data_IF_966184725747
#
_entry.id   IF_966184725747
#
_cell.length_a   1.000
_cell.length_b   1.000
_cell.length_c   1.000
_cell.angle_alpha   90.00
_cell.angle_beta   90.00
_cell.angle_gamma   90.00
#
_symmetry.space_group_name_H-M   'P 1'
#
loop_
_entity.id
_entity.type
_entity.pdbx_description
1 polymer ?
#
# COMPACT_ATOMS: atom_id res chain seq x y z
N UNK A 1 -7.16 -5.41 -14.80
CA UNK A 1 -6.51 -5.88 -13.97
C UNK A 1 -6.99 -7.18 -13.09
N UNK A 2 -7.12 -6.98 -12.09
CA UNK A 2 -7.54 -8.10 -11.30
C UNK A 2 -9.07 -8.73 -11.49
N UNK A 3 -9.93 -8.04 -12.19
CA UNK A 3 -11.45 -8.74 -12.29
C UNK A 3 -11.20 -9.28 -14.06
N UNK A 4 -9.96 -8.83 -14.69
CA UNK A 4 -9.56 -9.07 -16.05
C UNK A 4 -9.14 -10.61 -15.68
N UNK A 5 -8.57 -10.82 -14.79
CA UNK A 5 -7.64 -12.18 -14.46
C UNK A 5 -8.90 -13.34 -13.72
N UNK A 6 -10.15 -12.57 -13.48
CA UNK A 6 -11.47 -13.78 -13.38
C UNK A 6 -12.12 -14.07 -14.60
N UNK A 7 -11.92 -13.76 -16.07
CA UNK A 7 -12.46 -14.42 -17.17
C UNK A 7 -12.60 -15.67 -17.47
N UNK A 8 -13.51 -16.82 -16.91
CA UNK A 8 -13.49 -18.02 -16.79
C UNK A 8 -12.96 -18.46 -18.24
N UNK A 9 -13.01 -17.58 -19.16
CA UNK A 9 -12.62 -17.91 -20.75
C UNK A 9 -11.49 -17.64 -21.49
N UNK A 10 -10.69 -17.36 -21.92
CA UNK A 10 -9.66 -17.27 -22.94
C UNK A 10 -9.97 -17.76 -24.10
N UNK A 11 -10.66 -19.31 -24.24
CA UNK A 11 -11.26 -20.03 -25.53
C UNK A 11 -12.54 -19.56 -26.15
N UNK A 12 -13.11 -18.17 -25.43
CA UNK A 12 -14.32 -17.90 -25.89
C UNK A 12 -14.30 -16.38 -26.06
N UNK A 13 -12.52 -15.69 -26.02
CA UNK A 13 -12.21 -14.21 -25.87
C UNK A 13 -12.38 -13.41 -27.68
N UNK A 14 -13.45 -13.09 -27.90
CA UNK A 14 -13.90 -11.93 -28.79
C UNK A 14 -14.88 -10.97 -28.74
N UNK A 15 -16.30 -11.29 -27.99
CA UNK A 15 -16.89 -10.87 -27.58
C UNK A 15 -17.30 -9.46 -27.52
N UNK A 16 -16.40 -8.43 -26.61
CA UNK A 16 -15.94 -7.29 -26.96
C UNK A 16 -14.64 -6.69 -27.33
N UNK A 17 -14.25 -7.57 -28.13
CA UNK A 17 -12.24 -7.64 -29.13
C UNK A 17 -12.40 -6.10 -29.65
N UNK A 18 -11.67 -5.23 -28.84
CA UNK A 18 -10.98 -4.15 -28.84
C UNK A 18 -10.07 -4.06 -30.56
N UNK A 19 -9.45 -5.26 -30.78
CA UNK A 19 -8.29 -4.98 -32.19
C UNK A 19 -9.30 -6.39 -32.68
N UNK A 20 -8.47 -6.28 -33.96
CA UNK A 20 -8.89 -7.41 -34.84
C UNK A 20 -7.43 -6.96 -35.79
N UNK A 21 -7.45 -8.45 -36.62
CA UNK A 21 -6.02 -8.54 -37.28
C UNK A 21 -6.67 -8.11 -38.42
N UNK A 22 -5.41 -7.66 -39.38
CA UNK A 22 -5.53 -6.84 -40.63
C UNK A 22 -5.20 -8.25 -41.28
N UNK A 23 -5.69 -8.50 -42.62
CA UNK A 23 -4.47 -9.80 -43.73
C UNK A 23 -3.55 -9.64 -43.38
N UNK A 24 -2.42 -8.50 -42.85
CA UNK A 24 -1.00 -9.04 -43.11
C UNK A 24 -0.70 -9.02 -40.90
N UNK A 25 -1.95 -9.65 -40.42
CA UNK A 25 -1.73 -9.95 -38.80
C UNK A 25 -1.17 -8.71 -37.92
N UNK A 26 -1.13 -7.30 -38.42
CA UNK A 26 -1.04 -6.32 -37.78
C UNK A 26 -2.45 -5.57 -36.75
N UNK A 27 -2.64 -5.52 -35.91
CA UNK A 27 -3.71 -5.05 -35.35
C UNK A 27 -4.03 -3.44 -35.19
N UNK A 28 -5.54 -3.76 -35.68
CA UNK A 28 -5.91 -2.80 -35.75
C UNK A 28 -7.03 -2.79 -34.63
N UNK A 29 -7.30 -1.43 -34.56
CA UNK A 29 -8.39 -0.60 -33.30
C UNK A 29 -9.86 -0.64 -33.98
N UNK A 30 -10.97 -1.61 -33.55
CA UNK A 30 -12.18 -1.72 -33.84
C UNK A 30 -13.04 -0.46 -33.45
N UNK A 31 -14.06 -0.04 -33.40
CA UNK A 31 -14.25 1.18 -33.08
C UNK A 31 -16.03 0.82 -33.34
N UNK A 32 -16.08 -0.31 -32.76
CA UNK A 32 -17.45 -0.77 -33.26
C UNK A 32 -18.36 -1.47 -31.83
N UNK A 33 -17.16 -2.10 -30.81
CA UNK A 33 -17.24 -2.86 -30.09
C UNK A 33 -18.13 -2.53 -28.69
N UNK A 34 -18.52 -0.99 -28.77
CA UNK A 34 -19.47 0.07 -27.64
C UNK A 34 -20.86 -0.39 -28.28
N UNK A 35 -20.55 -1.05 -29.35
CA UNK A 35 -22.40 -1.66 -29.91
C UNK A 35 -23.13 -2.88 -29.38
N UNK A 36 -21.73 -3.94 -29.16
CA UNK A 36 -21.39 -5.12 -28.72
C UNK A 36 -22.05 -4.77 -26.70
N UNK A 37 -21.46 -4.31 -26.34
CA UNK A 37 -22.05 -3.90 -24.79
C UNK A 37 -23.46 -3.55 -24.76
N UNK A 38 -24.04 -4.33 -24.12
CA UNK A 38 -25.98 -4.30 -23.77
C UNK A 38 -25.73 -3.45 -22.81
N UNK A 39 -26.91 -2.41 -22.86
CA UNK A 39 -26.71 -1.23 -22.36
C UNK A 39 -27.07 -1.29 -20.51
N UNK A 40 -27.31 -3.03 -20.05
CA UNK A 40 -27.11 -3.25 -19.03
C UNK A 40 -26.64 -4.65 -18.81
N UNK A 41 -24.93 -3.88 -18.21
CA UNK A 41 -24.21 -5.10 -18.49
C UNK A 41 -24.19 -6.02 -17.16
N UNK A 42 -24.14 -7.42 -17.31
CA UNK A 42 -23.84 -8.19 -16.22
C UNK A 42 -22.82 -8.44 -15.85
N UNK A 43 -22.03 -8.20 -15.13
CA UNK A 43 -20.65 -8.78 -13.75
C UNK A 43 -20.17 -9.58 -15.04
N UNK A 44 -20.51 -10.48 -15.52
CA UNK A 44 -19.97 -11.51 -16.39
C UNK A 44 -19.12 -10.59 -18.01
N UNK A 45 -20.69 -9.86 -18.27
CA UNK A 45 -20.05 -9.06 -19.75
C UNK A 45 -18.65 -8.14 -19.15
N UNK A 46 -18.77 -7.37 -17.90
CA UNK A 46 -17.90 -6.57 -16.87
C UNK A 46 -16.46 -6.88 -16.91
N UNK A 47 -16.53 -8.42 -16.40
CA UNK A 47 -15.27 -9.13 -16.51
C UNK A 47 -14.66 -9.11 -17.72
N UNK A 48 -15.72 -9.90 -18.89
CA UNK A 48 -15.00 -10.13 -19.92
C UNK A 48 -14.09 -8.78 -21.28
N UNK A 49 -15.48 -7.54 -20.56
CA UNK A 49 -14.67 -6.56 -21.52
C UNK A 49 -13.38 -6.13 -20.81
N UNK A 50 -13.60 -5.95 -19.29
CA UNK A 50 -11.88 -6.31 -18.92
C UNK A 50 -10.92 -6.66 -19.22
N UNK A 51 -11.14 -8.24 -19.55
CA UNK A 51 -10.47 -9.36 -20.05
C UNK A 51 -9.68 -8.45 -21.70
N UNK A 52 -10.96 -8.37 -22.11
CA UNK A 52 -10.56 -7.65 -23.57
C UNK A 52 -9.69 -6.30 -23.88
N UNK A 53 -10.25 -5.33 -23.06
CA UNK A 53 -9.22 -3.86 -22.83
C UNK A 53 -8.23 -4.45 -22.23
N UNK A 54 -7.89 -5.22 -21.43
CA UNK A 54 -6.51 -5.85 -21.59
C UNK A 54 -5.38 -6.62 -21.79
N UNK A 55 -6.65 -7.23 -22.48
CA UNK A 55 -5.60 -7.67 -24.17
C UNK A 55 -5.11 -7.13 -25.11
N UNK A 56 -5.83 -6.21 -25.24
CA UNK A 56 -5.85 -4.89 -26.50
C UNK A 56 -4.57 -4.03 -26.04
N UNK A 57 -4.52 -3.56 -24.89
CA UNK A 57 -3.58 -3.28 -24.09
C UNK A 57 -2.46 -3.88 -24.13
N UNK A 58 -2.28 -4.85 -23.36
CA UNK A 58 -0.66 -5.68 -23.96
C UNK A 58 -0.53 -5.82 -25.05
N UNK A 59 -1.52 -6.19 -26.18
CA UNK A 59 -1.17 -6.16 -27.59
C UNK A 59 0.06 -5.46 -28.12
N UNK A 60 -1.02 -3.76 -28.14
CA UNK A 60 -0.31 -2.27 -28.01
C UNK A 60 0.75 -2.44 -27.79
N UNK A 61 0.84 -2.58 -26.62
CA UNK A 61 2.27 -1.90 -25.76
C UNK A 61 3.56 -3.14 -26.24
N UNK A 62 3.52 -3.88 -26.30
CA UNK A 62 4.40 -5.56 -27.51
C UNK A 62 4.53 -4.65 -28.51
N UNK A 63 3.70 -4.40 -29.53
CA UNK A 63 4.30 -3.81 -30.81
C UNK A 63 4.73 -2.70 -30.49
N UNK A 64 4.45 -1.56 -29.62
CA UNK A 64 5.05 -0.73 -29.46
C UNK A 64 6.59 -0.75 -28.82
N UNK A 65 6.53 -1.88 -28.13
CA UNK A 65 8.43 -2.30 -27.55
C UNK A 65 8.94 -2.84 -28.39
N UNK A 66 8.47 -3.87 -29.15
CA UNK A 66 8.60 -4.32 -30.68
C UNK A 66 9.55 -3.50 -31.90
N UNK A 67 8.50 -2.40 -31.97
CA UNK A 67 9.14 -0.68 -32.83
C UNK A 67 10.02 -0.02 -32.29
N UNK A 68 9.97 -0.17 -30.90
CA UNK A 68 11.07 0.41 -30.59
C UNK A 68 12.50 -0.35 -30.54
N UNK A 69 12.45 -1.83 -30.32
CA UNK A 69 14.12 -3.02 -30.97
C UNK A 69 14.46 -2.52 -32.10
N UNK A 70 13.22 -2.31 -33.02
CA UNK A 70 13.41 -2.36 -34.25
C UNK A 70 13.91 -0.84 -34.74
N UNK A 71 13.70 -0.08 -34.04
CA UNK A 71 14.42 1.23 -34.43
C UNK A 71 15.38 1.70 -34.18
N UNK A 72 16.30 0.98 -32.64
CA UNK A 72 17.62 1.11 -31.70
C UNK A 72 17.95 0.41 -32.39
N UNK A 73 17.46 -1.15 -32.73
CA UNK A 73 18.67 -2.61 -32.11
C UNK A 73 19.09 -2.79 -30.56
N UNK A 74 18.38 -2.14 -29.66
CA UNK A 74 18.73 -2.44 -28.36
C UNK A 74 18.70 -3.64 -27.86
N UNK A 75 19.59 -3.79 -27.22
CA UNK A 75 18.87 -5.31 -26.11
C UNK A 75 18.16 -5.27 -24.44
N UNK A 76 18.04 -3.71 -24.35
CA UNK A 76 17.86 -3.25 -23.13
C UNK A 76 16.81 -2.70 -23.23
N UNK A 77 15.60 -2.48 -22.68
CA UNK A 77 14.29 -1.25 -22.75
C UNK A 77 14.14 -1.07 -21.09
N UNK A 78 13.64 0.26 -21.54
CA UNK A 78 13.35 1.07 -20.01
C UNK A 78 12.25 1.91 -20.39
N UNK A 79 11.11 1.13 -19.42
CA UNK A 79 9.73 1.71 -19.86
C UNK A 79 9.44 2.89 -18.33
N UNK A 80 8.86 3.80 -18.91
CA UNK A 80 8.00 4.43 -17.87
C UNK A 80 6.91 5.40 -18.51
N UNK A 81 5.63 6.02 -17.53
CA UNK A 81 4.70 6.39 -17.86
C UNK A 81 3.73 5.20 -17.08
N UNK A 82 2.35 6.17 -16.80
CA UNK A 82 1.41 6.03 -15.95
C UNK A 82 0.65 4.04 -16.18
N UNK A 83 0.53 3.84 -17.53
CA UNK A 83 0.32 2.69 -18.19
C UNK A 83 0.97 1.56 -17.42
N UNK A 84 2.46 1.32 -17.14
CA UNK A 84 3.26 0.65 -17.33
C UNK A 84 3.32 0.53 -14.99
N UNK A 85 2.20 1.23 -14.51
CA UNK A 85 1.82 0.46 -13.41
C UNK A 85 0.70 -1.22 -13.56
N UNK A 86 0.60 -1.39 -14.75
CA UNK A 86 -0.11 -2.58 -15.51
C UNK A 86 0.84 -3.73 -15.71
N UNK A 87 0.78 -4.45 -14.21
CA UNK A 87 2.10 -5.40 -14.51
C UNK A 87 2.09 -6.82 -15.33
N UNK A 88 0.75 -7.22 -15.63
CA UNK A 88 0.25 -8.24 -16.80
C UNK A 88 0.75 -7.74 -18.28
N UNK A 89 1.19 -6.40 -18.88
CA UNK A 89 1.91 -5.93 -19.70
C UNK A 89 3.28 -6.05 -19.33
N UNK A 90 3.98 -5.75 -18.70
CA UNK A 90 5.26 -5.48 -18.17
C UNK A 90 5.53 -7.13 -18.02
N UNK A 91 4.75 -8.05 -17.59
CA UNK A 91 4.91 -9.61 -18.04
C UNK A 91 5.34 -10.05 -19.28
N UNK A 92 3.83 -9.82 -19.90
CA UNK A 92 4.14 -10.17 -21.52
C UNK A 92 5.40 -9.22 -22.23
N UNK A 93 5.80 -7.65 -21.85
CA UNK A 93 7.12 -7.40 -22.51
C UNK A 93 8.19 -8.23 -22.08
N UNK A 94 8.70 -8.37 -20.64
CA UNK A 94 9.55 -9.24 -20.19
C UNK A 94 9.37 -11.04 -20.56
N UNK A 95 8.53 -11.45 -20.75
CA UNK A 95 8.48 -12.77 -21.12
C UNK A 95 8.73 -12.63 -22.85
N UNK A 96 8.37 -11.78 -23.20
CA UNK A 96 8.72 -11.99 -25.09
C UNK A 96 9.90 -12.50 -25.24
N UNK A 97 10.86 -12.45 -24.70
CA UNK A 97 12.74 -12.96 -24.89
C UNK A 97 12.75 -11.57 -25.85
N UNK A 98 12.47 -10.54 -26.35
CA UNK A 98 12.95 -9.41 -27.18
C UNK A 98 13.98 -8.73 -26.37
N UNK A 99 13.39 -8.64 -25.14
CA UNK A 99 15.18 -8.19 -24.31
C UNK A 99 15.99 -8.80 -23.27
N UNK A 100 16.83 -8.82 -23.09
CA UNK A 100 18.25 -9.31 -22.78
C UNK A 100 17.95 -8.66 -21.10
N UNK A 101 17.14 -7.31 -21.20
CA UNK A 101 17.19 -6.92 -19.90
C UNK A 101 15.62 -5.65 -20.18
N UNK A 102 14.93 -5.87 -18.94
CA UNK A 102 13.95 -4.80 -18.96
C UNK A 102 13.27 -4.84 -17.50
N UNK A 103 13.51 -3.00 -17.58
CA UNK A 103 13.17 -2.50 -16.49
C UNK A 103 12.03 -1.56 -16.12
N UNK A 104 11.77 -1.63 -15.24
CA UNK A 104 10.03 -0.67 -15.30
C UNK A 104 10.65 0.24 -13.40
N UNK A 105 10.45 1.08 -13.76
CA UNK A 105 11.07 2.15 -12.45
C UNK A 105 9.64 2.13 -11.29
N UNK A 106 10.26 2.03 -9.55
CA UNK A 106 9.10 2.32 -8.56
C UNK A 106 8.08 2.65 -8.98
N UNK A 107 8.17 4.30 -9.37
CA UNK A 107 6.83 5.06 -9.93
C UNK A 107 6.86 5.39 -10.95
N UNK A 108 6.71 4.65 -11.73
CA UNK A 108 6.58 4.83 -13.42
C UNK A 108 6.12 5.76 -14.03
N UNK A 109 4.25 5.72 -13.14
CA UNK A 109 3.54 7.28 -12.83
C UNK A 109 4.63 8.74 -12.95
N UNK A 110 3.10 9.76 -12.98
CA UNK A 110 3.92 11.18 -12.98
C UNK A 110 4.87 11.16 -11.74
N UNK A 111 4.45 10.86 -10.66
CA UNK A 111 5.55 11.12 -9.33
C UNK A 111 7.05 10.60 -10.14
N UNK A 112 7.31 9.74 -10.71
CA UNK A 112 8.54 9.73 -11.06
C UNK A 112 9.04 10.86 -12.22
N UNK A 113 8.56 11.86 -12.58
CA UNK A 113 8.74 12.66 -13.34
C UNK A 113 9.84 13.62 -12.42
N UNK A 114 9.68 13.52 -11.02
CA UNK A 114 10.28 14.67 -10.20
C UNK A 114 11.92 14.01 -10.21
N UNK A 115 12.08 12.73 -10.56
CA UNK A 115 13.33 12.22 -10.36
C UNK A 115 14.01 12.62 -11.66
N UNK A 116 13.25 12.27 -13.27
CA UNK A 116 13.63 12.33 -13.96
C UNK A 116 14.09 13.91 -14.29
N UNK A 117 13.63 14.96 -13.93
CA UNK A 117 14.02 16.20 -13.86
C UNK A 117 14.74 16.87 -13.46
N UNK A 118 15.54 16.06 -12.14
CA UNK A 118 16.40 16.06 -11.03
C UNK A 118 17.34 15.49 -12.20
N UNK A 119 17.60 14.04 -12.65
CA UNK A 119 18.34 13.52 -13.16
C UNK A 119 18.91 13.79 -14.48
N UNK A 120 18.03 14.94 -15.36
CA UNK A 120 18.14 15.73 -16.44
C UNK A 120 18.90 16.84 -16.13
N UNK A 121 18.63 17.29 -15.12
CA UNK A 121 19.48 18.78 -14.66
C UNK A 121 20.85 18.69 -14.39
N UNK A 122 21.27 17.46 -13.42
CA UNK A 122 21.86 17.14 -13.27
C UNK A 122 23.53 16.78 -14.44
N UNK A 123 22.47 15.90 -15.22
CA UNK A 123 23.20 15.82 -16.51
C UNK A 123 23.61 17.00 -17.49
N UNK A 124 22.83 17.95 -17.54
CA UNK A 124 23.02 19.32 -17.90
C UNK A 124 24.09 20.09 -17.19
N UNK A 125 24.38 19.84 -15.86
CA UNK A 125 25.24 20.35 -14.97
C UNK A 125 26.07 19.96 -15.44
N UNK A 126 26.74 18.79 -15.29
CA UNK A 126 27.74 17.98 -15.00
C UNK A 126 28.36 17.79 -16.61
N UNK A 127 27.48 18.21 -17.57
CA UNK A 127 28.33 17.96 -19.07
C UNK A 127 27.91 16.38 -19.52
N UNK A 128 27.92 15.70 -18.72
CA UNK A 128 27.60 14.23 -18.95
C UNK A 128 26.32 13.42 -18.52
N UNK A 129 26.32 12.24 -19.13
CA UNK A 129 25.38 11.34 -18.84
C UNK A 129 25.77 10.46 -17.52
N UNK A 130 25.33 11.01 -16.32
CA UNK A 130 25.77 10.43 -14.77
C UNK A 130 25.69 9.00 -15.39
N UNK A 131 26.86 8.63 -14.85
CA UNK A 131 27.51 6.97 -14.38
C UNK A 131 26.21 6.14 -14.22
N UNK A 132 25.61 5.73 -14.84
CA UNK A 132 24.84 4.61 -14.51
C UNK A 132 25.35 2.95 -13.49
N UNK A 133 26.18 3.46 -12.22
CA UNK A 133 27.37 2.18 -11.58
C UNK A 133 26.42 1.64 -10.41
N UNK A 134 25.20 2.95 -10.29
CA UNK A 134 24.16 2.61 -9.41
C UNK A 134 23.16 1.59 -9.83
N UNK A 135 23.27 0.15 -9.50
CA UNK A 135 22.04 -0.74 -9.46
C UNK A 135 21.12 -0.62 -8.70
N UNK A 136 19.90 -0.92 -9.16
CA UNK A 136 18.47 -0.33 -7.52
C UNK A 136 19.14 -0.51 -6.45
N UNK A 137 19.68 0.69 -5.43
CA UNK A 137 20.12 1.07 -4.34
C UNK A 137 18.42 0.66 -3.40
N UNK A 138 17.27 0.92 -3.54
CA UNK A 138 16.52 1.24 -2.90
C UNK A 138 15.42 2.17 -3.44
N UNK A 139 14.08 1.96 -3.64
CA UNK A 139 12.96 3.16 -3.84
C UNK A 139 12.55 3.58 -2.69
N UNK A 140 13.38 3.07 -1.24
CA UNK A 140 13.57 3.97 0.03
C UNK A 140 14.10 5.18 0.20
N UNK A 141 13.19 6.40 -0.85
CA UNK A 141 13.01 7.56 -0.65
C UNK A 141 12.88 8.53 0.00
N UNK A 142 12.00 7.95 0.86
CA UNK A 142 11.02 9.24 2.25
C UNK A 142 11.77 9.19 3.55
N UNK A 143 11.69 10.31 3.77
CA UNK A 143 12.31 10.52 5.35
C UNK A 143 12.83 9.52 6.56
N UNK A 144 14.08 9.54 6.91
CA UNK A 144 14.69 8.46 7.88
C UNK A 144 14.37 9.51 9.02
N UNK A 145 13.49 8.87 10.30
CA UNK A 145 13.21 9.07 11.50
C UNK A 145 14.06 8.27 12.36
N UNK A 146 14.37 9.12 13.38
CA UNK A 146 15.43 8.80 14.46
C UNK A 146 14.65 8.14 15.33
N UNK A 147 15.65 7.02 16.59
CA UNK A 147 14.78 6.30 17.62
C UNK A 147 14.12 7.39 18.63
N UNK A 148 15.07 8.93 18.69
CA UNK A 148 14.56 9.65 19.47
C UNK A 148 13.06 10.28 19.12
N UNK A 149 12.77 10.51 17.79
CA UNK A 149 11.69 11.13 16.99
C UNK A 149 10.71 9.73 17.75
N UNK A 150 10.84 9.11 17.06
CA UNK A 150 9.83 7.59 17.09
C UNK A 150 9.77 7.59 18.69
N UNK A 151 10.03 7.47 19.47
CA UNK A 151 9.89 7.57 21.13
C UNK A 151 9.33 8.85 20.94
N UNK A 152 9.44 9.56 20.57
CA UNK A 152 9.17 10.89 21.07
C UNK A 152 7.42 10.70 20.47
N UNK A 153 7.31 10.21 19.82
CA UNK A 153 5.66 9.94 18.63
C UNK A 153 4.91 8.76 19.76
N UNK A 154 5.87 7.63 20.49
CA UNK A 154 5.05 7.06 21.42
C UNK A 154 5.00 7.67 22.51
N UNK A 155 5.58 8.81 23.22
CA UNK A 155 5.15 9.27 24.68
C UNK A 155 4.12 9.34 24.62
N UNK A 156 3.76 10.07 23.20
CA UNK A 156 2.28 10.91 23.24
C UNK A 156 0.99 10.54 23.27
N UNK A 157 1.13 9.42 23.19
CA UNK A 157 0.21 7.89 23.60
C UNK A 157 0.78 6.91 24.54
N UNK A 158 0.99 7.42 25.49
CA UNK A 158 1.44 6.74 26.58
C UNK A 158 0.35 6.45 27.32
N UNK A 159 0.42 5.33 27.68
CA UNK A 159 -1.37 4.38 28.12
C UNK A 159 -1.78 3.51 27.33
N UNK A 160 -1.90 4.16 26.07
CA UNK A 160 -2.39 3.36 24.82
C UNK A 160 -1.66 2.16 24.28
N UNK A 161 -0.52 2.06 24.37
CA UNK A 161 0.53 1.36 23.65
C UNK A 161 1.15 0.75 25.06
N UNK A 162 1.70 -0.61 24.85
CA UNK A 162 2.73 -1.12 25.39
C UNK A 162 3.78 -1.72 24.29
N UNK A 163 5.02 -1.33 25.00
CA UNK A 163 5.94 -1.83 23.78
C UNK A 163 6.34 -3.42 24.55
N UNK A 164 6.46 -3.96 23.89
CA UNK A 164 6.97 -5.71 23.69
C UNK A 164 8.20 -5.95 24.46
N UNK A 165 7.91 -6.31 25.86
CA UNK A 165 9.43 -6.99 26.76
C UNK A 165 10.08 -7.39 25.87
N UNK A 166 11.64 -6.95 25.64
CA UNK A 166 12.94 -8.52 25.09
C UNK A 166 13.43 -7.81 23.56
N UNK A 167 14.02 -8.22 23.25
CA UNK A 167 15.03 -7.86 21.79
C UNK A 167 13.88 -8.49 20.82
N UNK A 168 13.40 -7.65 19.44
CA UNK A 168 12.73 -7.88 18.98
C UNK A 168 13.36 -8.29 17.55
N UNK A 169 13.35 -9.76 17.88
CA UNK A 169 14.09 -10.44 16.73
C UNK A 169 13.07 -10.67 15.56
N UNK A 170 14.23 -10.99 14.00
CA UNK A 170 13.25 -11.17 12.93
C UNK A 170 12.42 -12.63 13.49
N UNK A 171 13.38 -13.67 14.37
CA UNK A 171 12.17 -15.03 14.80
C UNK A 171 11.40 -14.62 15.44
N UNK A 172 10.78 -14.08 16.62
CA UNK A 172 10.15 -13.51 17.16
C UNK A 172 9.01 -12.73 16.01
N UNK A 173 9.06 -12.17 15.47
CA UNK A 173 7.92 -11.80 14.86
C UNK A 173 7.64 -12.98 13.58
N UNK A 174 8.51 -13.50 13.13
CA UNK A 174 8.01 -14.89 12.32
C UNK A 174 6.90 -15.56 13.13
N UNK A 175 7.21 -16.00 14.36
CA UNK A 175 6.68 -16.47 14.93
C UNK A 175 4.94 -16.31 15.12
N UNK A 176 5.32 -14.82 15.11
CA UNK A 176 3.84 -13.85 15.37
C UNK A 176 3.08 -14.34 14.15
N UNK A 177 3.60 -13.67 13.14
CA UNK A 177 3.33 -13.80 11.53
C UNK A 177 2.35 -15.33 11.73
N UNK A 178 3.67 -16.45 11.76
CA UNK A 178 2.98 -17.85 11.61
C UNK A 178 1.63 -18.02 12.09
N UNK A 179 1.83 -17.57 13.91
CA UNK A 179 0.53 -17.75 14.56
C UNK A 179 -0.60 -16.76 13.96
N UNK A 180 -0.48 -16.06 13.18
CA UNK A 180 -1.71 -15.53 12.53
C UNK A 180 -1.96 -14.02 12.92
N UNK A 181 -0.89 -13.25 13.63
CA UNK A 181 -0.53 -12.05 14.03
C UNK A 181 -0.73 -11.26 12.34
N UNK A 182 -1.28 -10.13 12.74
CA UNK A 182 -1.02 -9.13 11.73
C UNK A 182 -0.03 -8.11 11.86
N UNK A 183 1.12 -7.39 11.29
CA UNK A 183 2.02 -6.84 11.66
C UNK A 183 1.96 -5.44 11.19
N UNK A 184 2.16 -4.48 11.29
CA UNK A 184 2.03 -2.79 10.65
C UNK A 184 3.69 -3.05 11.06
N UNK A 185 4.57 -2.37 9.69
CA UNK A 185 5.98 -2.61 9.86
C UNK A 185 5.92 -0.93 9.06
N UNK A 186 7.00 -0.21 10.37
CA UNK A 186 7.46 1.29 9.67
C UNK A 186 8.65 0.40 10.19
N UNK A 187 9.62 0.61 9.09
CA UNK A 187 11.18 0.77 9.15
C UNK A 187 12.05 1.13 8.17
N UNK A 188 13.02 2.27 8.75
CA UNK A 188 13.78 2.84 7.62
C UNK A 188 12.90 4.13 7.32
N UNK A 189 13.64 4.23 5.82
CA UNK A 189 13.06 5.45 4.69
C UNK A 189 11.66 4.62 4.37
N UNK A 190 10.58 5.57 3.93
CA UNK A 190 9.12 4.85 3.04
C UNK A 190 9.52 4.53 1.60
N UNK A 191 9.10 4.38 1.11
CA UNK A 191 8.96 3.73 -0.43
C UNK A 191 8.38 5.16 -1.47
N UNK A 192 9.10 5.02 -2.63
CA UNK A 192 8.91 5.94 -3.10
C UNK A 192 7.53 5.33 -4.56
N UNK A 193 6.76 5.61 -4.22
CA UNK A 193 5.59 5.09 -5.41
C UNK A 193 4.67 4.36 -4.73
N UNK A 194 3.23 3.91 -5.78
CA UNK A 194 2.45 3.50 -5.20
C UNK A 194 2.11 2.23 -4.30
N UNK A 195 3.44 1.12 -4.00
CA UNK A 195 3.44 0.16 -3.56
C UNK A 195 4.52 -0.01 -2.20
N UNK A 196 4.30 -0.85 -1.49
CA UNK A 196 4.84 -1.17 0.12
C UNK A 196 5.77 -2.27 -0.38
N UNK A 197 6.80 -2.26 -0.15
CA UNK A 197 8.23 -2.86 0.00
C UNK A 197 9.08 -3.30 0.99
N UNK A 198 8.18 -3.16 2.15
CA UNK A 198 8.74 -3.33 3.52
C UNK A 198 8.79 -2.18 4.59
N UNK A 199 9.18 -1.26 3.84
CA UNK A 199 9.47 0.23 4.79
C UNK A 199 8.16 0.30 5.09
N UNK A 200 6.87 0.75 4.92
CA UNK A 200 5.40 1.02 5.21
C UNK A 200 4.95 0.06 4.98
N UNK A 201 4.97 -0.80 5.49
CA UNK A 201 3.73 -2.58 5.12
C UNK A 201 2.93 -3.00 6.39
N UNK A 202 2.28 -3.75 6.20
CA UNK A 202 1.30 -4.81 6.85
C UNK A 202 1.53 -5.84 6.24
N UNK A 203 2.08 -6.60 7.09
CA UNK A 203 2.82 -8.29 7.08
C UNK A 203 1.66 -9.23 7.75
N UNK A 204 1.57 -10.45 7.27
CA UNK A 204 0.83 -11.59 7.38
C UNK A 204 1.31 -12.60 6.80
N UNK A 205 1.19 -13.69 7.16
CA UNK A 205 1.01 -14.96 7.19
C UNK A 205 0.09 -15.67 5.98
N UNK A 206 0.87 -15.99 4.66
CA UNK A 206 0.67 -16.47 3.45
C UNK A 206 -0.41 -17.80 3.74
N UNK A 207 -0.43 -18.14 4.92
CA UNK A 207 -0.90 -19.95 5.45
C UNK A 207 -2.23 -19.68 5.60
N UNK A 208 -2.69 -18.84 5.74
CA UNK A 208 -4.64 -18.54 6.72
C UNK A 208 -5.08 -17.70 5.90
N UNK A 209 -5.44 -18.54 5.60
CA UNK A 209 -7.44 -17.48 5.05
C UNK A 209 -7.64 -16.82 5.88
N UNK A 210 -8.01 -16.41 6.98
CA UNK A 210 -8.42 -15.44 8.34
C UNK A 210 -7.25 -14.37 8.02
N UNK A 211 -5.56 -14.34 7.45
CA UNK A 211 -5.18 -13.43 7.09
C UNK A 211 -5.61 -12.73 6.42
N UNK A 212 -5.95 -13.38 5.06
CA UNK A 212 -6.93 -12.79 4.08
C UNK A 212 -7.72 -11.79 4.02
N UNK A 213 -8.59 -12.73 5.40
CA UNK A 213 -9.84 -11.92 5.43
C UNK A 213 -9.64 -10.53 6.32
N UNK A 214 -8.61 -10.64 8.08
CA UNK A 214 -8.55 -9.73 8.55
C UNK A 214 -7.44 -8.80 7.34
N UNK A 215 -6.69 -8.71 6.21
CA UNK A 215 -5.74 -7.72 5.16
C UNK A 215 -7.13 -7.00 4.40
N UNK A 216 -8.11 -8.04 3.82
CA UNK A 216 -9.40 -7.32 3.34
C UNK A 216 -10.07 -6.36 3.82
N UNK A 217 -10.23 -6.81 5.25
CA UNK A 217 -11.27 -5.91 6.09
C UNK A 217 -10.14 -4.51 6.57
N UNK A 218 -9.17 -4.77 6.61
CA UNK A 218 -8.39 -3.26 6.53
C UNK A 218 -8.41 -2.72 5.88
N UNK A 219 -8.43 -2.60 4.75
CA UNK A 219 -7.86 -2.50 3.18
C UNK A 219 -9.75 -2.12 2.61
N UNK A 220 -10.75 -2.66 3.25
CA UNK A 220 -12.04 -2.27 2.96
C UNK A 220 -12.46 -2.60 1.26
N UNK A 221 -11.73 -3.47 1.21
CA UNK A 221 -11.71 -4.29 -0.42
C UNK A 221 -12.11 -5.50 -0.97
N UNK A 222 -12.38 -5.94 -1.81
CA UNK A 222 -13.74 -7.58 -2.20
C UNK A 222 -12.26 -8.53 -2.04
N UNK A 223 -13.48 -9.40 -1.59
CA UNK A 223 -12.78 -10.96 -1.55
C UNK A 223 -11.84 -11.50 -2.36
N UNK A 224 -12.02 -11.16 -3.94
CA UNK A 224 -11.45 -11.62 -4.65
C UNK A 224 -10.08 -11.00 -4.83
N UNK A 225 -9.69 -9.80 -4.29
CA UNK A 225 -8.56 -9.10 -4.58
C UNK A 225 -7.42 -10.25 -4.17
N UNK A 226 -6.39 -10.51 -4.58
CA UNK A 226 -4.93 -10.62 -4.63
C UNK A 226 -4.00 -10.42 -3.34
N UNK A 227 -3.39 -11.02 -2.77
CA UNK A 227 -2.67 -10.50 -1.79
C UNK A 227 -1.20 -10.60 -1.73
N UNK A 228 -0.07 -9.74 -2.32
CA UNK A 228 1.17 -9.87 -3.02
C UNK A 228 1.88 -10.40 -1.63
N UNK A 229 2.44 -11.62 -2.50
CA UNK A 229 3.51 -12.05 -1.45
C UNK A 229 4.91 -10.96 -1.74
N UNK A 230 5.93 -11.12 -0.59
CA UNK A 230 6.95 -10.87 -0.50
C UNK A 230 8.05 -12.39 -0.25
N UNK A 231 9.43 -12.84 -1.02
CA UNK A 231 9.80 -14.17 -0.87
C UNK A 231 11.16 -13.20 -1.04
N UNK A 232 12.70 -13.96 -0.50
CA UNK A 232 14.05 -13.84 -0.46
C UNK A 232 13.93 -14.32 -2.28
N UNK A 233 15.05 -13.90 -2.88
CA UNK A 233 15.61 -13.78 -4.29
C UNK A 233 16.50 -15.50 -4.01
N UNK A 234 17.01 -16.27 -2.87
CA UNK A 234 17.42 -17.38 -2.92
C UNK A 234 16.54 -17.90 -3.13
N UNK A 235 15.35 -18.14 -2.53
CA UNK A 235 13.87 -19.15 -2.53
C UNK A 235 12.56 -18.63 -3.37
N UNK A 236 13.16 -17.76 -4.59
CA UNK A 236 12.41 -17.51 -5.59
C UNK A 236 11.86 -18.66 -6.58
N UNK A 237 12.98 -19.15 -7.18
CA UNK A 237 12.52 -20.05 -8.15
C UNK A 237 11.87 -21.82 -7.47
N UNK A 238 12.08 -21.77 -6.20
CA UNK A 238 11.32 -22.93 -5.70
C UNK A 238 9.72 -22.78 -5.53
N UNK A 239 9.39 -21.41 -4.98
CA UNK A 239 7.71 -21.62 -5.07
C UNK A 239 7.23 -20.51 -6.31
N UNK A 240 7.76 -20.02 -7.47
CA UNK A 240 7.51 -18.98 -8.36
C UNK A 240 7.85 -19.45 -9.98
N UNK A 241 7.13 -19.11 -10.31
CA UNK A 241 8.21 -18.89 -12.27
C UNK A 241 7.10 -17.58 -12.80
N UNK A 242 8.36 -16.83 -13.13
CA UNK A 242 8.11 -15.57 -14.07
C UNK A 242 9.23 -14.93 -14.06
N UNK A 243 9.24 -13.58 -14.17
CA UNK A 243 10.67 -12.39 -14.02
C UNK A 243 10.76 -12.37 -12.79
N UNK A 244 13.04 -12.44 -12.68
CA UNK A 244 13.25 -12.28 -10.89
C UNK A 244 13.39 -11.06 -10.39
N UNK A 245 13.31 -10.08 -11.57
CA UNK A 245 13.77 -8.65 -11.22
C UNK A 245 12.50 -8.25 -10.83
N UNK A 246 11.95 -8.43 -9.95
CA UNK A 246 10.82 -7.88 -9.12
C UNK A 246 10.52 -7.60 -7.72
N UNK A 247 11.66 -6.47 -8.08
CA UNK A 247 11.81 -5.46 -6.50
C UNK A 247 10.16 -4.80 -6.30
N UNK A 248 10.46 -4.05 -7.40
CA UNK A 248 9.10 -3.26 -7.24
C UNK A 248 7.94 -3.76 -7.91
N UNK A 249 7.32 -5.30 -7.48
CA UNK A 249 6.32 -5.86 -7.39
C UNK A 249 5.64 -5.36 -8.97
N UNK A 250 6.16 -5.68 -9.86
CA UNK A 250 6.05 -4.61 -11.48
C UNK A 250 5.89 -6.04 -12.25
N UNK A 251 5.83 -7.02 -11.83
CA UNK A 251 5.20 -8.56 -13.06
C UNK A 251 4.30 -9.39 -12.29
N UNK A 252 3.85 -9.86 -12.73
CA UNK A 252 3.02 -11.45 -12.56
C UNK A 252 3.88 -12.49 -12.63
N UNK A 253 3.39 -13.10 -11.37
CA UNK A 253 4.24 -14.81 -11.46
C UNK A 253 3.21 -15.89 -11.02
N UNK A 254 3.47 -16.92 -11.66
CA UNK A 254 2.97 -17.72 -11.10
C UNK A 254 3.15 -18.90 -10.06
N UNK A 255 2.83 -19.12 -9.01
CA UNK A 255 2.72 -20.16 -8.13
C UNK A 255 2.76 -21.54 -8.25
N UNK A 256 4.12 -22.19 -8.33
CA UNK A 256 4.23 -23.58 -8.76
C UNK A 256 3.33 -24.81 -8.10
N UNK A 257 3.14 -25.69 -8.90
CA UNK A 257 1.88 -26.16 -8.76
C UNK A 257 1.55 -26.98 -7.13
N UNK A 258 2.91 -27.54 -6.49
CA UNK A 258 2.73 -28.53 -5.61
C UNK A 258 2.78 -26.66 -4.30
N UNK A 259 2.28 -26.10 -4.54
CA UNK A 259 2.57 -24.83 -3.25
C UNK A 259 1.36 -24.36 -3.09
N UNK A 260 0.66 -24.36 -4.92
CA UNK A 260 -0.83 -23.76 -4.51
C UNK A 260 -1.82 -23.50 -3.77
N UNK A 261 -2.07 -24.92 -3.08
CA UNK A 261 -3.11 -24.94 -2.17
C UNK A 261 -2.47 -24.75 -0.57
N UNK A 262 -1.18 -24.40 -0.34
CA UNK A 262 -0.52 -24.43 1.03
C UNK A 262 -0.90 -22.39 0.87
N UNK A 263 -1.15 -21.77 0.12
CA UNK A 263 -0.77 -20.24 -0.07
C UNK A 263 -2.13 -19.57 -0.07
N UNK A 264 -3.31 -20.37 0.88
CA UNK A 264 -4.40 -19.41 0.84
C UNK A 264 -5.05 -18.05 0.89
N UNK A 265 -3.80 -17.62 1.69
CA UNK A 265 -4.15 -15.85 2.08
C UNK A 265 -3.92 -15.19 0.28
N UNK A 266 -2.95 -15.88 -0.46
CA UNK A 266 -2.56 -14.90 -1.43
C UNK A 266 -3.76 -14.97 -2.36
N UNK A 267 -5.04 -15.39 -2.39
CA UNK A 267 -5.87 -15.28 -3.02
C UNK A 267 -5.36 -15.33 -5.14
N UNK A 268 -5.91 -16.89 -5.31
CA UNK A 268 -4.64 -17.15 -6.32
C UNK A 268 -5.37 -16.68 -7.85
N UNK A 269 -6.14 -16.01 -8.52
CA UNK A 269 -6.97 -15.99 -9.82
C UNK A 269 -5.93 -16.47 -10.91
N UNK A 270 -6.62 -17.41 -11.44
CA UNK A 270 -5.53 -17.98 -12.52
C UNK A 270 -4.40 -18.54 -12.15
N UNK A 271 -3.99 -18.84 -10.75
CA UNK A 271 -2.46 -18.95 -10.03
C UNK A 271 -1.78 -18.30 -10.29
N UNK A 272 -2.10 -16.67 -10.44
CA UNK A 272 -0.83 -15.70 -10.30
C UNK A 272 -1.20 -15.05 -8.93
N UNK A 273 0.10 -14.13 -8.97
CA UNK A 273 0.55 -13.78 -8.01
C UNK A 273 1.32 -11.93 -8.42
N UNK A 274 1.49 -10.95 -7.51
CA UNK A 274 2.56 -10.37 -7.82
C UNK A 274 3.14 -10.43 -6.65
N UNK A 275 4.24 -11.05 -7.19
CA UNK A 275 5.64 -11.29 -6.19
C UNK A 275 6.37 -10.06 -5.84
N UNK A 276 6.92 -9.55 -4.74
CA UNK A 276 8.07 -9.14 -4.46
C UNK A 276 9.13 -9.60 -4.20
N UNK A 277 10.04 -9.85 -5.10
CA UNK A 277 11.80 -10.37 -4.56
C UNK A 277 12.95 -9.78 -4.29
N UNK A 278 13.45 -10.16 -2.87
CA UNK A 278 13.70 -9.39 -2.02
C UNK A 278 15.23 -10.10 -1.64
N UNK A 279 16.51 -8.62 -1.91
CA UNK A 279 17.81 -9.11 -1.71
C UNK A 279 17.75 -8.84 -0.53
N UNK A 280 19.03 -9.71 0.28
CA UNK A 280 19.49 -9.02 1.56
C UNK A 280 20.06 -7.54 1.35
N UNK A 281 20.67 -7.08 0.93
CA UNK A 281 20.77 -5.81 0.53
C UNK A 281 20.13 -4.92 0.89
N UNK A 282 19.05 -4.98 0.41
CA UNK A 282 17.38 -3.90 0.20
C UNK A 282 17.17 -3.74 1.60
N UNK A 283 17.10 -4.90 2.39
CA UNK A 283 16.13 -4.86 3.69
C UNK A 283 16.36 -6.35 4.38
N UNK A 284 17.96 -6.33 5.43
CA UNK A 284 18.51 -7.68 6.11
C UNK A 284 17.62 -7.82 7.21
N UNK A 285 16.80 -7.29 7.59
CA UNK A 285 15.97 -7.67 8.20
C UNK A 285 14.71 -8.42 7.80
N UNK A 286 14.57 -7.53 7.09
CA UNK A 286 13.02 -8.21 6.55
C UNK A 286 13.64 -9.81 5.64
N UNK A 287 14.74 -9.97 5.26
CA UNK A 287 15.36 -10.70 4.70
C UNK A 287 15.64 -11.91 5.76
N UNK A 288 15.74 -11.92 6.93
CA UNK A 288 16.10 -12.85 7.95
C UNK A 288 14.69 -13.06 8.39
N UNK A 289 13.44 -11.85 8.79
CA UNK A 289 12.31 -12.76 9.04
C UNK A 289 11.53 -13.71 8.09
N UNK A 290 12.39 -13.84 6.39
CA UNK A 290 11.71 -14.60 5.70
C UNK A 290 12.48 -15.79 5.87
N UNK A 291 13.70 -15.98 5.85
CA UNK A 291 14.50 -17.07 6.57
C UNK A 291 14.21 -17.86 8.01
N UNK A 292 13.24 -17.41 8.81
CA UNK A 292 13.02 -17.55 9.97
C UNK A 292 11.95 -17.97 9.57
N UNK A 293 10.61 -17.99 8.90
CA UNK A 293 9.42 -17.72 8.68
C UNK A 293 9.60 -19.48 7.82
N UNK A 294 10.57 -19.54 6.83
CA UNK A 294 11.03 -20.57 6.43
C UNK A 294 11.71 -21.59 6.79
N UNK A 295 12.44 -21.34 8.09
CA UNK A 295 12.34 -22.40 9.27
C UNK A 295 11.69 -22.65 9.84
N UNK A 296 10.75 -22.11 10.60
CA UNK A 296 9.08 -22.28 10.77
C UNK A 296 8.33 -23.06 10.26
N UNK A 297 8.09 -22.55 9.02
CA UNK A 297 7.52 -23.26 8.31
C UNK A 297 7.08 -23.99 7.02
N UNK A 298 8.23 -24.33 6.96
CA UNK A 298 8.61 -24.41 5.64
C UNK A 298 8.42 -23.42 4.20
N UNK A 299 7.81 -22.26 4.52
CA UNK A 299 7.62 -21.13 3.84
C UNK A 299 8.39 -19.90 3.95
N UNK A 300 9.36 -19.50 3.20
CA UNK A 300 9.97 -18.26 3.45
C UNK A 300 9.31 -17.16 2.64
N UNK A 301 7.90 -17.21 2.73
CA UNK A 301 7.61 -16.21 1.85
C UNK A 301 6.38 -15.46 3.05
N UNK A 302 5.83 -13.84 2.92
CA UNK A 302 5.08 -13.19 3.61
C UNK A 302 4.01 -12.41 3.06
N UNK A 303 3.33 -12.28 3.18
CA UNK A 303 2.20 -11.72 2.66
C UNK A 303 2.43 -9.78 3.07
N UNK A 304 2.09 -8.90 2.03
CA UNK A 304 3.11 -7.92 1.71
C UNK A 304 1.34 -6.90 1.32
N UNK A 305 1.10 -5.56 2.06
CA UNK A 305 0.38 -4.91 1.31
C UNK A 305 0.62 -3.49 2.34
N UNK A 306 0.25 -2.28 1.68
CA UNK A 306 0.86 -1.19 1.89
C UNK A 306 -0.05 -0.81 3.11
N UNK A 307 0.60 0.18 3.90
CA UNK A 307 0.09 0.37 6.19
C UNK A 307 -1.23 1.68 5.30
N UNK A 308 -1.79 1.09 4.77
CA UNK A 308 -3.04 2.76 4.65
C UNK A 308 -4.55 1.52 5.00
N UNK A 309 -5.48 2.61 5.24
CA UNK A 309 -6.83 2.43 5.04
C UNK A 309 -7.24 2.27 3.52
N UNK A 310 -8.76 1.88 3.10
CA UNK A 310 -8.77 2.74 1.75
C UNK A 310 -9.05 3.95 2.06
N UNK A 311 -8.63 4.87 0.50
CA UNK A 311 -8.87 6.36 0.74
C UNK A 311 -8.25 7.03 1.23
N UNK A 312 -6.93 6.73 2.40
CA UNK A 312 -5.96 6.75 2.17
C UNK A 312 -4.45 6.68 1.64
N UNK A 313 -3.56 7.96 1.76
CA UNK A 313 -2.06 7.63 1.91
C UNK A 313 -1.46 6.50 2.11
N UNK A 314 -0.27 5.73 1.69
CA UNK A 314 0.81 5.07 2.91
C UNK A 314 1.42 6.11 3.99
N UNK A 315 1.51 5.53 5.01
CA UNK A 315 1.36 6.25 6.52
C UNK A 315 2.95 6.50 6.30
N UNK A 316 3.13 7.69 6.72
CA UNK A 316 4.59 8.09 6.49
C UNK A 316 5.70 8.06 7.86
N UNK A 317 4.73 8.96 9.06
CA UNK A 317 5.41 9.25 9.97
C UNK A 317 5.37 8.16 11.14
N UNK A 318 6.10 8.17 12.17
CA UNK A 318 5.83 7.64 13.57
C UNK A 318 4.56 7.26 14.01
N UNK A 319 4.19 8.63 14.03
CA UNK A 319 3.03 8.84 14.74
C UNK A 319 1.80 8.53 13.68
N UNK A 320 1.38 8.42 12.17
CA UNK A 320 0.62 8.10 11.23
C UNK A 320 0.47 6.42 11.46
N UNK A 321 1.44 6.21 11.80
CA UNK A 321 2.06 4.40 12.03
C UNK A 321 1.32 3.93 13.26
N UNK A 322 1.60 4.76 14.12
CA UNK A 322 0.83 4.77 15.61
C UNK A 322 -0.57 4.67 15.86
N UNK A 323 -0.92 5.79 14.74
CA UNK A 323 -2.40 6.19 14.46
C UNK A 323 -3.29 5.10 14.06
N UNK A 324 -2.39 4.48 13.02
CA UNK A 324 -2.84 3.26 12.42
C UNK A 324 -3.25 1.99 13.07
N UNK A 325 -2.62 1.94 14.38
CA UNK A 325 -2.43 0.61 14.84
C UNK A 325 -3.82 0.82 16.02
N UNK A 326 -3.86 2.27 16.41
CA UNK A 326 -5.13 1.94 17.09
C UNK A 326 -5.90 2.72 16.70
N UNK A 327 -5.75 2.87 15.30
CA UNK A 327 -7.40 2.88 14.71
C UNK A 327 -8.22 1.47 13.67
N UNK A 328 -7.07 0.82 13.75
CA UNK A 328 -7.17 -0.91 12.84
C UNK A 328 -6.93 -2.19 13.86
N UNK A 329 -8.35 -2.18 14.63
CA UNK A 329 -8.40 -3.36 15.20
C UNK A 329 -7.99 -4.68 14.72
N UNK A 330 -7.92 -4.69 13.63
CA UNK A 330 -7.59 -6.20 13.21
C UNK A 330 -5.51 -6.31 12.94
N UNK A 331 -4.86 -5.61 13.37
CA UNK A 331 -3.21 -5.34 13.32
C UNK A 331 -3.44 -5.23 14.59
N UNK A 332 -2.49 -6.47 14.58
CA UNK A 332 -2.09 -6.71 16.24
C UNK A 332 -0.90 -6.35 16.73
N UNK A 333 0.25 -6.06 16.16
CA UNK A 333 1.17 -5.27 16.48
C UNK A 333 1.61 -4.63 15.62
N UNK A 334 2.32 -3.61 15.91
CA UNK A 334 3.55 -2.39 15.19
C UNK A 334 4.80 -2.64 15.37
N UNK A 335 5.73 -2.82 14.45
CA UNK A 335 6.93 -2.95 14.43
C UNK A 335 7.41 -1.59 13.67
N UNK A 336 7.75 -0.62 15.08
CA UNK A 336 8.41 0.43 14.66
C UNK A 336 9.91 0.58 14.68
N UNK A 337 10.49 0.53 14.09
CA UNK A 337 12.23 0.74 13.91
C UNK A 337 12.31 -0.55 14.41
N UNK A 338 12.78 -0.88 15.45
CA UNK A 338 13.40 -2.43 16.22
C UNK A 338 12.66 -1.97 17.49
N UNK A 339 11.45 -1.73 17.50
CA UNK A 339 10.41 -1.94 18.71
C UNK A 339 9.21 -2.63 18.00
N UNK A 340 8.24 -3.60 18.83
CA UNK A 340 7.12 -3.92 18.69
C UNK A 340 6.66 -3.33 19.76
N UNK A 341 5.23 -3.19 19.41
CA UNK A 341 4.17 -2.04 19.78
C UNK A 341 3.06 -2.65 20.01
N UNK A 342 2.52 -3.42 21.07
CA UNK A 342 0.88 -3.69 21.24
C UNK A 342 -0.29 -2.77 21.49
N UNK A 343 -1.20 -2.92 21.65
CA UNK A 343 -2.40 -1.83 22.06
C UNK A 343 -2.62 -2.32 23.28
N UNK A 344 -2.45 -1.34 25.09
CA UNK A 344 -2.51 -1.44 26.11
C UNK A 344 -3.76 -2.63 26.17
N UNK A 345 -3.78 -3.53 27.48
CA UNK A 345 -4.89 -4.88 28.07
C UNK A 345 -5.12 -3.95 28.49
N UNK A 346 -5.40 -3.54 29.49
CA UNK A 346 -6.15 -2.42 30.87
C UNK A 346 -6.53 -1.04 30.34
N UNK A 347 -7.66 -0.80 30.49
CA UNK A 347 -7.86 0.88 30.04
C UNK A 347 -7.53 1.48 31.34
N UNK A 348 -6.50 2.43 30.69
CA UNK A 348 -5.78 3.86 31.26
C UNK A 348 -6.41 4.57 30.68
N UNK A 349 -7.43 5.23 31.60
CA UNK A 349 -6.93 6.86 31.21
C UNK A 349 -5.74 7.29 30.71
N UNK A 350 -5.87 8.09 29.54
CA UNK A 350 -4.74 8.85 29.15
C UNK A 350 -5.09 10.00 29.78
N UNK A 351 -4.28 10.12 30.61
CA UNK A 351 -3.96 11.54 31.18
C UNK A 351 -3.28 13.01 30.38
N UNK A 352 -3.81 12.57 28.87
CA UNK A 352 -2.75 13.23 28.03
C UNK A 352 -4.25 14.42 27.81
N UNK A 353 -3.87 15.22 28.49
CA UNK A 353 -3.84 16.79 28.36
C UNK A 353 -5.47 16.79 27.79
N UNK A 354 -6.12 16.85 28.54
CA UNK A 354 -7.41 17.63 28.41
C UNK A 354 -7.33 18.89 27.89
N UNK A 355 -7.55 18.95 26.24
CA UNK A 355 -7.45 20.12 25.47
C UNK A 355 -8.51 20.63 25.77
N UNK A 356 -8.58 21.57 26.45
CA UNK A 356 -9.44 22.94 26.75
C UNK A 356 -9.85 23.93 25.21
N UNK A 357 -10.37 23.13 24.50
CA UNK A 357 -10.93 24.61 23.50
C UNK A 357 -12.13 25.81 24.06
N UNK A 358 -11.84 26.50 23.51
CA UNK A 358 -12.53 27.56 24.38
C UNK A 358 -14.18 27.55 23.47
N UNK A 359 -15.27 27.86 24.33
CA UNK A 359 -14.95 27.92 26.20
C UNK A 359 -15.51 26.59 26.42
N UNK A 360 -14.16 26.23 26.87
CA UNK A 360 -14.04 25.25 27.88
C UNK A 360 -14.66 23.65 27.21
N UNK A 361 -14.79 23.47 26.29
CA UNK A 361 -15.03 21.85 25.66
C UNK A 361 -13.84 21.16 25.92
N UNK A 362 -13.85 20.30 27.00
CA UNK A 362 -12.58 19.24 26.77
C UNK A 362 -12.54 17.91 25.98
N UNK A 363 -11.73 18.16 24.92
CA UNK A 363 -11.40 16.89 24.37
C UNK A 363 -10.11 15.66 25.19
N UNK A 364 -10.88 14.53 25.19
CA UNK A 364 -10.41 12.97 26.09
C UNK A 364 -10.73 11.94 25.04
N UNK A 365 -9.57 11.15 24.87
CA UNK A 365 -9.39 9.82 24.34
C UNK A 365 -9.48 8.88 25.45
N UNK A 366 -10.37 7.72 25.40
CA UNK A 366 -9.94 6.57 26.11
C UNK A 366 -9.66 5.15 25.22
N UNK A 367 -8.87 4.05 26.13
CA UNK A 367 -9.35 3.05 25.25
C UNK A 367 -9.81 1.85 26.26
N UNK A 368 -11.49 1.59 25.63
CA UNK A 368 -12.14 0.47 25.96
C UNK A 368 -12.51 -0.79 25.29
N UNK A 369 -12.20 -1.74 26.39
CA UNK A 369 -12.68 -3.32 25.61
C UNK A 369 -12.09 -3.32 23.95
N UNK A 370 -10.68 -2.93 23.87
CA UNK A 370 -10.15 -3.27 22.61
C UNK A 370 -10.45 -1.84 21.46
N UNK A 371 -11.41 -1.12 22.13
CA UNK A 371 -11.34 0.43 20.81
C UNK A 371 -11.37 1.48 21.67
N UNK A 372 -11.00 2.50 20.56
CA UNK A 372 -10.83 3.77 20.79
C UNK A 372 -12.12 4.78 21.57
N UNK A 373 -12.27 5.32 22.24
CA UNK A 373 -13.17 6.14 22.05
C UNK A 373 -13.00 7.52 22.61
N UNK A 374 -13.11 8.38 21.69
CA UNK A 374 -13.16 10.02 21.78
C UNK A 374 -14.50 10.82 21.98
N UNK A 375 -14.25 11.29 23.22
CA UNK A 375 -15.21 12.15 23.32
C UNK A 375 -14.76 13.94 23.74
N UNK A 376 -16.14 14.57 23.41
CA UNK A 376 -15.52 16.22 23.60
C UNK A 376 -17.00 16.31 25.07
N UNK A 377 -16.47 17.09 25.82
CA UNK A 377 -17.11 17.22 26.93
C UNK A 377 -16.89 19.18 27.16
N UNK A 378 -18.21 19.53 27.32
CA UNK A 378 -18.80 20.82 27.54
C UNK A 378 -19.22 21.13 28.70
N UNK A 379 -18.91 21.32 29.54
CA UNK A 379 -20.34 21.64 31.24
C UNK A 379 -20.20 20.58 31.40
N UNK A 380 -21.70 19.75 31.54
CA UNK A 380 -22.39 19.12 31.63
C UNK A 380 -22.79 18.09 30.56
N UNK A 381 -22.63 18.67 29.06
CA UNK A 381 -22.85 18.25 27.94
C UNK A 381 -21.50 17.41 27.51
N UNK A 382 -21.91 15.52 27.11
CA UNK A 382 -21.03 14.92 26.40
C UNK A 382 -21.14 14.19 25.07
N UNK A 383 -20.35 14.06 24.10
CA UNK A 383 -20.48 13.73 22.83
C UNK A 383 -19.32 12.82 22.68
N UNK A 384 -19.65 11.60 21.71
CA UNK A 384 -18.84 10.87 21.42
C UNK A 384 -17.86 11.28 20.18
N UNK A 385 -17.01 11.49 19.81
CA UNK A 385 -16.54 11.92 18.85
C UNK A 385 -15.98 10.49 17.65
N UNK A 386 -16.04 10.80 16.62
CA UNK A 386 -15.02 9.74 15.85
C UNK A 386 -13.45 10.17 16.19
N UNK A 387 -12.63 8.99 16.29
CA UNK A 387 -11.25 9.32 16.32
C UNK A 387 -10.61 10.58 14.97
N UNK A 388 -11.30 10.53 13.79
CA UNK A 388 -10.95 11.16 12.94
C UNK A 388 -11.48 13.35 13.62
N UNK A 389 -12.37 13.01 14.22
CA UNK A 389 -13.17 14.39 14.31
C UNK A 389 -12.18 14.80 15.35
N UNK A 390 -11.54 13.87 16.59
CA UNK A 390 -10.74 14.53 17.47
C UNK A 390 -9.58 15.09 17.06
N UNK A 391 -8.90 13.89 16.19
CA UNK A 391 -7.65 14.86 15.61
C UNK A 391 -7.50 15.69 14.63
N UNK A 392 -8.68 15.97 14.27
CA UNK A 392 -9.09 17.64 13.30
C UNK A 392 -9.26 18.10 14.16
N UNK A 393 -9.86 18.19 15.34
CA UNK A 393 -9.89 19.34 16.03
C UNK A 393 -8.68 19.68 17.43
N UNK A 394 -7.40 18.70 17.47
CA UNK A 394 -6.26 18.80 17.57
C UNK A 394 -4.79 19.93 16.93
N UNK A 395 -5.61 19.19 15.89
CA UNK A 395 -4.62 19.99 14.54
C UNK A 395 -5.21 21.42 14.14
N UNK A 396 -6.64 21.21 14.48
CA UNK A 396 -6.86 22.98 14.22
C UNK A 396 -6.61 24.28 15.58
N UNK A 397 -5.98 23.31 16.73
CA UNK A 397 -5.21 24.42 17.73
C UNK A 397 -4.20 24.50 17.32
N UNK A 398 -2.94 24.08 16.47
CA UNK A 398 -1.60 24.42 16.37
C UNK A 398 -1.39 25.24 15.24
N UNK A 399 -2.37 25.03 14.00
CA UNK A 399 -1.80 25.67 12.53
C UNK A 399 -2.95 27.04 12.06
N UNK A 400 -3.78 27.56 12.67
CA UNK A 400 -4.39 28.44 12.14
C UNK A 400 -6.19 28.53 11.72
N UNK A 401 -6.50 29.63 11.87
CA UNK A 401 -8.07 29.83 11.83
C UNK A 401 -8.79 29.15 10.55
N UNK A 402 -10.06 28.76 11.40
CA UNK A 402 -11.01 27.70 10.84
C UNK A 402 -11.69 27.98 9.21
N UNK A 403 -11.68 28.98 9.04
CA UNK A 403 -11.26 29.87 7.60
C UNK A 403 -10.64 28.80 6.57
N UNK A 404 -9.78 28.48 6.55
CA UNK A 404 -8.96 27.94 5.77
C UNK A 404 -9.67 26.21 5.94
N UNK A 405 -9.92 25.95 7.00
CA UNK A 405 -10.47 24.58 7.03
C UNK A 405 -11.57 24.38 6.04
N UNK A 406 -12.62 25.69 6.17
CA UNK A 406 -13.69 25.46 5.11
C UNK A 406 -14.01 25.65 3.80
N UNK A 407 -12.97 26.62 3.71
CA UNK A 407 -12.49 26.69 1.94
C UNK A 407 -12.45 25.67 1.48
N UNK A 408 -11.38 24.78 1.57
CA UNK A 408 -10.45 23.58 0.73
C UNK A 408 -11.57 22.25 1.15
N UNK A 409 -12.05 22.47 2.79
CA UNK A 409 -12.35 20.81 2.55
C UNK A 409 -13.64 20.41 1.84
N UNK A 410 -13.37 19.44 1.19
CA UNK A 410 -14.63 18.46 0.65
C UNK A 410 -15.01 17.47 1.33
N UNK A 411 -15.49 17.68 2.51
CA UNK A 411 -16.33 16.33 3.44
C UNK A 411 -17.44 15.92 3.15
N UNK A 412 -17.73 14.99 2.01
CA UNK A 412 -18.66 14.25 1.76
C UNK A 412 -18.51 13.12 2.73
N UNK A 413 -19.37 13.02 3.91
CA UNK A 413 -19.65 12.13 4.95
C UNK A 413 -20.25 12.60 6.52
N UNK A 414 -21.54 12.28 6.24
CA UNK A 414 -22.38 12.06 7.30
C UNK A 414 -23.33 13.46 7.67
N UNK A 415 -24.57 14.36 7.43
CA UNK A 415 -24.61 15.35 7.42
C UNK A 415 -25.18 15.82 9.20
N UNK A 416 -25.10 14.48 9.47
CA UNK A 416 -25.21 14.68 11.34
C UNK A 416 -24.31 15.09 12.19
N UNK A 417 -22.95 15.00 11.64
CA UNK A 417 -21.58 15.58 12.27
C UNK A 417 -21.28 16.66 12.11
N UNK A 418 -21.83 17.47 10.43
CA UNK A 418 -21.47 18.59 9.72
C UNK A 418 -22.47 19.41 10.85
N UNK A 419 -23.49 19.00 11.15
CA UNK A 419 -24.53 20.04 11.77
C UNK A 419 -24.28 20.38 13.06
N UNK A 420 -23.71 19.69 13.95
CA UNK A 420 -22.64 19.85 15.34
C UNK A 420 -21.54 20.34 15.58
N UNK A 421 -20.78 20.35 14.30
CA UNK A 421 -19.44 21.08 14.15
C UNK A 421 -19.57 22.10 13.54
N UNK A 422 -20.50 22.80 12.84
CA UNK A 422 -21.20 23.93 12.19
C UNK A 422 -22.25 24.84 13.45
N UNK A 423 -22.34 24.40 14.47
CA UNK A 423 -22.85 25.09 15.58
C UNK A 423 -22.38 25.40 16.42
N UNK A 424 -20.92 24.67 16.58
CA UNK A 424 -20.22 24.81 17.61
C UNK A 424 -18.63 25.35 16.79
N UNK A 425 -18.41 25.86 15.82
CA UNK A 425 -17.90 26.14 14.92
C UNK A 425 -18.79 28.08 14.85
N UNK A 426 -20.00 27.87 14.37
CA UNK A 426 -21.00 28.97 13.99
C UNK A 426 -21.32 30.07 15.49
N UNK A 427 -20.98 29.49 16.30
CA UNK A 427 -20.84 30.10 17.51
C UNK A 427 -19.81 31.15 18.00
N UNK A 428 -18.72 31.39 16.97
CA UNK A 428 -17.29 31.91 17.33
C UNK A 428 -16.57 31.98 18.53
N UNK A 429 -16.86 30.18 18.83
CA UNK A 429 -15.83 30.29 20.65
C UNK A 429 -14.76 30.11 20.37
N UNK A 430 -13.67 30.24 19.34
CA UNK A 430 -12.68 29.84 19.40
C UNK A 430 -12.06 31.09 19.32
N UNK A 431 -11.48 31.85 20.08
CA UNK A 431 -10.84 32.78 20.72
C UNK A 431 -9.58 32.15 21.55
N UNK A 432 -8.20 32.25 21.19
CA UNK A 432 -7.43 31.88 22.23
C UNK A 432 -6.88 32.81 23.35
N UNK A 433 -7.10 32.22 24.18
CA UNK A 433 -6.38 32.61 25.68
C UNK A 433 -4.79 31.96 25.78
N UNK A 434 -4.00 33.26 26.72
CA UNK A 434 -2.88 32.64 26.80
C UNK A 434 -2.94 31.53 27.89
N UNK A 435 -1.46 30.48 27.84
CA UNK A 435 -1.36 29.39 28.47
C UNK A 435 -0.80 29.81 29.78
N UNK A 436 -1.60 29.40 30.88
CA UNK A 436 -1.21 29.05 32.35
C UNK A 436 -0.24 27.68 32.58
N UNK A 437 1.10 28.08 32.81
CA UNK A 437 1.75 26.81 33.02
C UNK A 437 1.82 25.61 33.74
#
# INVERSE_FOLDING_TARGET
MALAALSHAKEQSARYSILEADNQGRQDFRNDWQTAVPESPTHDDLRQLASDVQDATEASLLACAMRAKSLSCESSLVVSGGVFMNIPTNTRIADSGAFARYYVASAPGDAGISIGCAMYAESQLAGRLLPFEIGILSDRLGKLYSTEQELEALSRYAGLLQVVEGSVTPRKVAELVHSGAIIARSSGRSEFGPRALGGRSILASPLRISSKTKLNSIKSRQEWRPVAPTVADVDFDTFFEGPRDSHFMSYVHKVREPFRGALPALGLPNESVRTQVLKREWDEYLFELLQELGSISGFPIICNTSLNTRGEPIVETPEDSILFLLRCSDVDYLLLGNKLIERASAPREISAQVVRLNPEAELSTIFVGGRLESKATLGTHKTALTFFDYERLLTLRTETLIEDALRYGDVSGNEASLSWLQKFIGERLLNVGPIEQ
#
